data_IF_041843469265
#
_entry.id   IF_041843469265
#
_cell.length_a   1.000
_cell.length_b   1.000
_cell.length_c   1.000
_cell.angle_alpha   90.00
_cell.angle_beta   90.00
_cell.angle_gamma   90.00
#
_symmetry.space_group_name_H-M   'P 1'
#
loop_
_entity.id
_entity.type
_entity.pdbx_description
1 polymer ?
#
# COMPACT_ATOMS: atom_id res chain seq x y z
N UNK A 1 19.18 21.39 9.37
CA UNK A 1 18.37 22.41 10.37
C UNK A 1 16.96 22.78 9.28
N UNK A 2 17.15 23.24 8.43
CA UNK A 2 16.09 24.46 7.59
C UNK A 2 14.51 23.30 7.23
N UNK A 3 15.23 21.93 6.42
CA UNK A 3 14.47 21.01 5.63
C UNK A 3 13.57 20.27 6.91
N UNK A 4 14.44 19.88 8.35
CA UNK A 4 13.14 19.26 9.03
C UNK A 4 12.16 19.95 9.27
N UNK A 5 12.32 21.84 10.13
CA UNK A 5 11.64 22.67 10.27
C UNK A 5 10.04 22.56 9.11
N UNK A 6 10.95 22.65 8.08
CA UNK A 6 9.69 22.86 6.74
C UNK A 6 8.56 21.99 6.52
N UNK A 7 9.10 20.01 6.99
CA UNK A 7 8.46 19.59 7.10
C UNK A 7 7.47 19.43 8.18
N UNK A 8 8.35 19.41 9.52
CA UNK A 8 7.21 19.23 10.62
C UNK A 8 6.03 20.70 10.37
N UNK A 9 6.43 21.75 9.87
CA UNK A 9 5.31 23.09 9.87
C UNK A 9 4.28 22.68 8.71
N UNK A 10 4.51 22.22 7.54
CA UNK A 10 3.83 21.49 6.44
C UNK A 10 2.85 20.11 7.26
N UNK A 11 2.85 19.76 7.90
CA UNK A 11 2.24 18.49 8.69
C UNK A 11 1.58 18.98 9.74
N UNK A 12 1.95 19.79 10.39
CA UNK A 12 1.17 20.15 11.17
C UNK A 12 -0.04 21.46 10.90
N UNK A 13 0.42 22.04 9.51
CA UNK A 13 -0.48 22.88 8.75
C UNK A 13 -1.77 22.24 8.27
N UNK A 14 -1.15 20.77 7.88
CA UNK A 14 -2.55 19.86 7.49
C UNK A 14 -3.05 19.61 8.18
N UNK A 15 -2.69 19.29 9.29
CA UNK A 15 -3.15 18.66 11.00
C UNK A 15 -4.37 19.69 10.96
N UNK A 16 -4.02 21.04 11.25
CA UNK A 16 -4.96 21.65 11.60
C UNK A 16 -6.24 22.00 10.88
N UNK A 17 -5.81 21.87 9.48
CA UNK A 17 -6.81 22.27 8.81
C UNK A 17 -7.58 20.82 8.51
N UNK A 18 -7.14 20.10 8.56
CA UNK A 18 -8.46 18.80 8.90
C UNK A 18 -9.21 19.02 10.03
N UNK A 19 -8.60 19.41 11.20
CA UNK A 19 -9.30 19.48 12.26
C UNK A 19 -10.00 20.56 12.51
N UNK A 20 -9.98 21.86 11.63
CA UNK A 20 -10.74 22.69 11.52
C UNK A 20 -12.14 22.36 10.57
N UNK A 21 -11.58 22.01 9.74
CA UNK A 21 -13.08 21.24 8.82
C UNK A 21 -13.85 20.36 9.14
N UNK A 22 -13.23 19.43 10.28
CA UNK A 22 -14.36 18.35 11.32
C UNK A 22 -14.99 19.71 11.69
N UNK A 23 -14.44 20.39 12.75
CA UNK A 23 -15.48 21.44 13.36
C UNK A 23 -16.03 22.01 12.87
N UNK A 24 -15.98 22.67 11.43
CA UNK A 24 -16.71 23.43 10.49
C UNK A 24 -17.88 22.93 10.36
N UNK A 25 -17.95 21.52 9.90
CA UNK A 25 -18.87 20.52 9.87
C UNK A 25 -19.81 20.32 10.83
N UNK A 26 -19.31 20.06 12.40
CA UNK A 26 -19.87 19.61 13.47
C UNK A 26 -20.67 21.20 13.75
N UNK A 27 -20.33 22.26 13.62
CA UNK A 27 -21.10 23.26 14.00
C UNK A 27 -22.14 23.27 13.01
N UNK A 28 -22.61 22.56 12.21
CA UNK A 28 -23.64 22.84 11.06
C UNK A 28 -24.65 22.00 10.63
N UNK A 29 -25.53 21.66 11.52
CA UNK A 29 -26.81 20.45 11.84
C UNK A 29 -27.45 20.85 10.54
N UNK A 30 -28.04 19.72 9.48
CA UNK A 30 -28.70 19.31 8.90
C UNK A 30 -28.51 18.68 7.61
N UNK A 31 -29.65 17.95 7.01
CA UNK A 31 -29.74 16.45 5.97
C UNK A 31 -28.21 16.25 5.40
N UNK A 32 -27.84 16.53 4.73
CA UNK A 32 -26.41 16.98 4.47
C UNK A 32 -25.23 16.26 4.76
N UNK A 33 -25.57 16.17 6.61
CA UNK A 33 -24.30 16.06 6.94
C UNK A 33 -23.08 15.03 6.41
N UNK A 34 -23.55 14.02 6.38
CA UNK A 34 -23.09 12.56 6.09
C UNK A 34 -22.45 13.12 4.35
N UNK A 35 -22.79 13.82 3.75
CA UNK A 35 -22.17 13.80 2.55
C UNK A 35 -20.89 15.07 2.45
N UNK A 36 -21.16 15.72 3.90
CA UNK A 36 -20.33 16.65 3.87
C UNK A 36 -19.15 16.19 4.67
N UNK A 37 -19.22 14.93 5.67
CA UNK A 37 -18.22 14.18 6.09
C UNK A 37 -17.19 13.39 4.74
N UNK A 38 -18.02 12.64 4.21
CA UNK A 38 -17.37 11.92 3.34
C UNK A 38 -16.96 12.90 2.06
N UNK A 39 -17.23 14.20 1.68
CA UNK A 39 -16.62 14.94 1.54
C UNK A 39 -14.87 15.63 1.92
N UNK A 40 -15.60 15.48 3.10
CA UNK A 40 -14.17 16.10 4.04
C UNK A 40 -13.23 15.15 3.96
N UNK A 41 -13.77 13.82 4.18
CA UNK A 41 -12.87 13.08 4.23
C UNK A 41 -11.68 12.36 3.30
N UNK A 42 -12.52 12.70 2.15
CA UNK A 42 -11.58 12.30 0.82
C UNK A 42 -11.26 13.38 0.44
N UNK A 43 -11.22 14.50 0.65
CA UNK A 43 -10.52 15.74 0.68
C UNK A 43 -8.68 15.88 1.23
N UNK A 44 -8.84 15.65 2.81
CA UNK A 44 -8.06 15.12 3.69
C UNK A 44 -7.13 13.83 3.57
N UNK A 45 -8.02 12.78 2.76
CA UNK A 45 -6.96 11.58 2.57
C UNK A 45 -5.92 11.97 1.22
N UNK A 46 -7.25 12.63 0.12
CA UNK A 46 -5.98 12.94 -0.51
C UNK A 46 -4.85 14.15 -0.80
N UNK A 47 -5.14 15.15 0.26
CA UNK A 47 -4.33 15.78 1.07
C UNK A 47 -2.60 15.04 1.66
N UNK A 48 -3.26 13.96 2.49
CA UNK A 48 -2.70 13.72 3.57
C UNK A 48 -1.48 13.10 2.30
N UNK A 49 -2.15 11.46 1.18
CA UNK A 49 -1.35 11.35 0.21
C UNK A 49 -0.15 12.07 -0.41
N UNK A 50 -0.83 13.37 -1.15
CA UNK A 50 -0.01 14.19 -1.76
C UNK A 50 0.84 14.64 -0.74
N UNK A 51 0.80 15.14 0.51
CA UNK A 51 2.10 15.17 1.51
C UNK A 51 2.92 14.26 2.01
N UNK A 52 2.31 12.58 1.97
CA UNK A 52 3.52 11.87 2.02
C UNK A 52 4.40 11.40 0.60
N UNK A 53 3.61 11.50 0.03
CA UNK A 53 4.32 11.31 -1.55
C UNK A 53 5.36 12.24 -1.34
N UNK A 54 5.00 13.46 -1.34
CA UNK A 54 6.12 14.31 -1.78
C UNK A 54 7.39 14.52 -0.40
N UNK A 55 6.90 13.88 0.58
CA UNK A 55 7.64 14.03 2.22
C UNK A 55 8.48 12.93 1.66
N UNK A 56 7.87 11.96 1.28
CA UNK A 56 8.70 10.15 1.85
C UNK A 56 9.05 9.93 2.73
N UNK A 57 9.65 8.95 2.87
CA UNK A 57 9.95 8.29 4.79
C UNK A 57 9.31 8.08 5.39
N UNK A 58 9.18 8.86 6.33
CA UNK A 58 7.79 8.49 8.10
C UNK A 58 6.74 8.37 7.11
N UNK A 59 6.30 10.31 6.74
CA UNK A 59 5.15 10.41 6.46
C UNK A 59 4.44 8.85 5.82
N UNK A 60 5.01 8.34 4.44
CA UNK A 60 4.66 7.53 3.48
C UNK A 60 4.43 6.56 4.35
N UNK A 61 5.31 5.90 5.28
CA UNK A 61 5.11 4.97 6.13
C UNK A 61 3.50 4.59 6.65
N UNK A 62 3.58 5.83 7.44
CA UNK A 62 2.44 5.93 8.41
C UNK A 62 0.67 5.96 7.14
N UNK A 63 1.03 6.56 6.20
CA UNK A 63 0.19 6.61 5.40
C UNK A 63 -0.47 4.77 4.80
N UNK A 64 0.70 4.22 4.48
CA UNK A 64 0.15 3.05 4.38
C UNK A 64 0.54 2.13 5.16
N UNK A 65 0.44 2.30 6.31
CA UNK A 65 -0.04 1.68 7.97
C UNK A 65 -1.63 2.00 7.91
N UNK A 66 -2.02 3.47 7.30
CA UNK A 66 -3.13 3.61 7.80
C UNK A 66 -4.02 3.00 7.14
N UNK A 67 -3.38 3.22 5.58
CA UNK A 67 -4.48 2.44 4.66
C UNK A 67 -4.93 1.45 4.51
N UNK A 68 -3.92 -0.01 5.02
CA UNK A 68 -4.43 -1.05 5.29
C UNK A 68 -4.86 -1.83 6.21
N UNK A 69 -5.56 -0.41 7.06
CA UNK A 69 -6.22 -0.86 8.63
C UNK A 69 -7.64 -0.77 8.03
N UNK A 70 -8.41 -0.97 7.37
CA UNK A 70 -10.34 -0.55 6.78
C UNK A 70 -10.87 -0.97 8.28
N UNK A 71 -10.45 -1.30 9.32
CA UNK A 71 -11.40 -0.87 10.57
C UNK A 71 -11.06 0.41 11.00
N UNK A 72 -10.32 1.48 11.07
CA UNK A 72 -9.82 2.12 11.74
C UNK A 72 -10.71 3.52 11.23
N UNK A 73 -10.26 3.58 9.74
CA UNK A 73 -10.04 4.92 9.34
C UNK A 73 -12.22 5.20 8.77
N UNK A 74 -12.17 6.13 7.95
CA UNK A 74 -13.21 5.73 6.74
C UNK A 74 -13.29 5.46 5.59
N UNK A 75 -13.68 5.20 4.85
CA UNK A 75 -13.69 4.48 4.04
C UNK A 75 -12.92 5.21 2.72
N UNK A 76 -12.93 6.34 2.71
CA UNK A 76 -12.81 7.46 1.56
C UNK A 76 -11.26 7.32 1.93
N UNK A 77 -10.68 7.68 3.43
CA UNK A 77 -9.38 7.73 3.50
C UNK A 77 -8.80 5.96 3.49
N UNK A 78 -9.19 5.25 3.39
CA UNK A 78 -8.76 3.82 2.59
C UNK A 78 -8.52 3.66 1.92
N UNK A 79 -9.52 4.01 1.07
CA UNK A 79 -9.44 4.42 -0.58
C UNK A 79 -8.21 4.74 -1.30
N UNK A 80 -7.82 6.21 -0.54
CA UNK A 80 -7.19 7.25 -1.21
C UNK A 80 -5.69 6.34 -0.59
N UNK A 81 -5.34 5.86 0.19
CA UNK A 81 -4.39 5.73 1.43
C UNK A 81 -3.95 4.15 0.58
N UNK A 82 -4.65 3.78 0.85
CA UNK A 82 -4.24 2.57 -0.40
C UNK A 82 -3.59 2.24 -1.55
N UNK A 83 -3.43 3.34 -2.18
CA UNK A 83 -2.93 3.67 -3.40
C UNK A 83 -1.26 4.42 -3.29
N UNK A 84 -1.10 4.01 -2.01
CA UNK A 84 0.59 4.28 -1.52
C UNK A 84 0.99 2.64 -1.19
N UNK A 85 0.52 1.51 -0.97
CA UNK A 85 1.17 0.57 -1.36
C UNK A 85 1.76 0.07 -2.32
N UNK A 86 3.05 0.13 -2.26
CA UNK A 86 3.46 -0.47 -3.65
C UNK A 86 3.05 -1.47 -4.16
N UNK A 87 1.90 -1.29 -5.56
CA UNK A 87 1.20 -2.48 -6.11
C UNK A 87 1.88 -2.39 -7.69
N UNK A 88 2.54 -2.91 -7.85
CA UNK A 88 3.00 -3.29 -9.59
C UNK A 88 2.02 -4.24 -10.25
N UNK A 89 1.63 -4.05 -11.87
CA UNK A 89 0.97 -4.92 -12.00
C UNK A 89 1.59 -6.26 -12.38
N UNK A 90 1.29 -7.61 -11.81
CA UNK A 90 1.51 -8.76 -12.07
C UNK A 90 2.84 -9.07 -13.11
N UNK A 91 3.60 -9.21 -12.88
CA UNK A 91 4.24 -10.60 -14.27
C UNK A 91 3.50 -11.76 -14.13
N UNK A 92 3.97 -12.13 -15.37
CA UNK A 92 3.28 -13.80 -15.43
C UNK A 92 3.93 -14.36 -14.92
N UNK A 93 3.30 -15.93 -14.41
CA UNK A 93 4.44 -16.53 -13.32
C UNK A 93 5.30 -17.64 -14.40
N UNK A 94 5.10 -17.60 -15.49
CA UNK A 94 5.59 -18.27 -16.66
C UNK A 94 7.29 -17.65 -16.74
N UNK A 95 6.77 -15.62 -16.75
CA UNK A 95 8.19 -15.35 -16.82
C UNK A 95 9.18 -14.97 -15.95
N UNK A 96 8.47 -15.43 -14.33
CA UNK A 96 9.43 -15.85 -13.14
C UNK A 96 10.19 -17.42 -13.19
N UNK A 97 9.47 -18.21 -13.53
CA UNK A 97 9.68 -19.83 -13.40
C UNK A 97 11.75 -20.19 -13.91
N UNK A 98 11.79 -19.17 -14.35
CA UNK A 98 13.15 -19.34 -14.75
C UNK A 98 13.94 -18.91 -13.57
N UNK A 99 13.80 -17.61 -12.57
CA UNK A 99 14.15 -17.26 -11.50
C UNK A 99 14.47 -18.14 -10.56
N UNK A 100 13.37 -18.85 -10.32
CA UNK A 100 13.03 -20.19 -9.48
C UNK A 100 13.83 -21.18 -9.77
N UNK A 101 13.96 -21.72 -11.37
CA UNK A 101 14.59 -22.55 -11.83
C UNK A 101 16.28 -22.55 -11.53
N UNK A 102 16.83 -21.29 -11.52
CA UNK A 102 17.92 -20.70 -10.93
C UNK A 102 18.23 -20.81 -9.84
N UNK A 103 17.62 -20.24 -9.15
CA UNK A 103 17.99 -20.29 -7.22
C UNK A 103 17.72 -21.70 -6.71
N UNK A 104 17.07 -22.51 -7.28
CA UNK A 104 16.66 -24.44 -6.38
C UNK A 104 17.41 -24.85 -7.43
N UNK A 105 18.09 -24.78 -8.79
CA UNK A 105 18.87 -25.70 -9.42
C UNK A 105 17.93 -26.80 -9.86
N UNK A 106 16.92 -26.53 -9.87
CA UNK A 106 15.79 -27.75 -10.40
C UNK A 106 14.85 -27.11 -10.99
N UNK A 107 13.42 -27.60 -11.88
CA UNK A 107 12.61 -26.97 -11.84
C UNK A 107 11.58 -26.81 -11.25
N UNK A 108 10.85 -25.86 -11.18
CA UNK A 108 9.54 -25.15 -10.15
C UNK A 108 8.89 -26.21 -9.53
N UNK A 109 8.39 -27.38 -10.32
CA UNK A 109 7.54 -28.23 -10.27
C UNK A 109 8.65 -29.64 -9.58
N UNK A 110 9.53 -29.43 -9.61
CA UNK A 110 10.78 -30.95 -8.95
C UNK A 110 10.39 -30.35 -7.41
N UNK A 111 10.31 -28.74 -7.13
CA UNK A 111 9.89 -27.97 -5.34
C UNK A 111 8.84 -28.03 -4.48
N UNK A 112 7.50 -27.86 -5.63
CA UNK A 112 6.26 -27.12 -5.49
C UNK A 112 5.34 -28.16 -6.39
N UNK A 113 4.76 -28.97 -4.84
CA UNK A 113 3.18 -30.03 -5.71
C UNK A 113 2.39 -28.92 -6.43
N UNK A 114 2.48 -27.42 -6.05
CA UNK A 114 1.73 -26.89 -6.70
C UNK A 114 2.13 -25.21 -6.57
N UNK A 115 2.29 -24.25 -7.43
CA UNK A 115 2.56 -22.64 -7.75
C UNK A 115 1.14 -22.21 -8.04
N UNK A 116 0.66 -21.17 -7.17
CA UNK A 116 -0.77 -20.37 -7.86
C UNK A 116 -0.28 -19.55 -9.12
N UNK A 117 -0.72 -19.48 -10.08
CA UNK A 117 -0.23 -18.58 -11.21
C UNK A 117 -0.96 -17.06 -11.44
N UNK A 118 -1.84 -16.78 -10.03
CA UNK A 118 -2.00 -15.96 -9.77
C UNK A 118 -1.55 -15.28 -8.30
N UNK A 119 -0.37 -14.23 -7.80
CA UNK A 119 0.30 -13.76 -7.18
C UNK A 119 -0.92 -13.36 -5.84
N UNK A 120 -1.03 -13.47 -4.40
CA UNK A 120 -1.30 -13.02 -3.38
C UNK A 120 -1.03 -11.52 -3.18
N UNK A 121 -0.19 -10.79 -3.69
CA UNK A 121 0.71 -9.74 -3.65
C UNK A 121 1.67 -9.68 -5.09
N UNK A 122 1.33 -8.33 -5.14
CA UNK A 122 2.65 -7.62 -6.14
C UNK A 122 3.28 -6.62 -5.69
N UNK A 123 4.45 -6.61 -5.38
CA UNK A 123 5.48 -4.86 -5.65
C UNK A 123 6.34 -4.87 -6.13
N UNK A 124 6.74 -3.48 -6.60
CA UNK A 124 8.19 -3.25 -7.47
C UNK A 124 9.41 -4.40 -7.20
N UNK A 125 9.48 -4.46 -6.50
CA UNK A 125 10.92 -5.34 -5.86
C UNK A 125 10.52 -7.03 -6.00
N UNK A 126 9.24 -7.35 -5.60
CA UNK A 126 8.97 -8.70 -6.02
C UNK A 126 7.34 -8.92 -5.69
N UNK A 127 7.09 -10.33 -6.52
CA UNK A 127 5.54 -10.56 -6.12
C UNK A 127 5.62 -11.81 -4.95
N UNK A 128 4.53 -12.44 -4.66
CA UNK A 128 4.59 -13.49 -3.51
C UNK A 128 3.22 -14.23 -4.38
N UNK A 129 3.45 -15.44 -4.43
CA UNK A 129 2.35 -16.48 -4.82
C UNK A 129 1.99 -17.40 -3.68
N UNK A 130 1.19 -18.22 -3.66
CA UNK A 130 0.64 -19.42 -2.41
C UNK A 130 1.36 -20.26 -3.27
N UNK A 131 2.06 -21.39 -2.48
CA UNK A 131 2.76 -22.62 -3.59
C UNK A 131 1.99 -24.05 -2.06
N UNK A 132 2.28 -24.76 -2.33
CA UNK A 132 2.20 -26.14 -1.48
C UNK A 132 3.82 -26.62 -1.96
N UNK A 133 4.31 -27.15 -1.12
CA UNK A 133 5.42 -28.44 -1.00
C UNK A 133 5.27 -29.65 -0.76
N UNK A 134 6.31 -30.62 -1.91
CA UNK A 134 5.63 -31.89 -2.50
C UNK A 134 5.61 -32.68 -0.96
N UNK A 135 6.10 -32.00 0.50
CA UNK A 135 5.41 -32.67 1.63
C UNK A 135 4.26 -32.57 1.87
N UNK A 136 3.38 -31.34 1.46
CA UNK A 136 2.42 -31.20 1.81
C UNK A 136 2.21 -29.51 2.53
N UNK A 137 3.37 -29.07 3.13
CA UNK A 137 3.61 -28.08 3.72
C UNK A 137 2.39 -26.75 2.69
N UNK A 138 1.65 -26.00 3.29
CA UNK A 138 1.70 -24.32 2.47
C UNK A 138 2.66 -23.69 2.81
N UNK A 139 2.73 -22.66 1.70
CA UNK A 139 4.31 -21.97 2.11
C UNK A 139 3.33 -20.52 1.23
N UNK A 140 3.82 -19.47 1.35
CA UNK A 140 3.82 -18.25 0.42
C UNK A 140 5.32 -18.00 -0.14
N UNK A 141 5.32 -18.10 -1.26
CA UNK A 141 6.71 -18.00 -2.27
C UNK A 141 7.26 -16.75 -2.35
N UNK A 142 7.78 -16.44 -2.53
CA UNK A 142 8.37 -14.42 -2.80
C UNK A 142 9.23 -15.08 -3.57
N UNK A 143 8.69 -14.28 -4.92
CA UNK A 143 9.91 -14.07 -6.04
C UNK A 143 9.83 -12.80 -6.43
N UNK A 144 11.45 -12.22 -6.39
CA UNK A 144 12.27 -10.66 -6.65
C UNK A 144 11.93 -10.38 -8.11
N UNK A 145 11.24 -9.78 -8.43
CA UNK A 145 10.96 -8.99 -9.54
C UNK A 145 12.25 -7.96 -10.39
N UNK A 146 12.68 -7.12 -9.35
CA UNK A 146 13.73 -6.35 -10.01
C UNK A 146 14.90 -7.19 -10.20
N UNK A 147 15.43 -6.94 -11.59
CA UNK A 147 16.77 -7.24 -12.38
C UNK A 147 17.46 -6.17 -11.75
N UNK A 148 18.38 -6.87 -11.01
CA UNK A 148 19.57 -5.66 -10.95
C UNK A 148 20.29 -5.55 -12.84
N UNK A 149 20.08 -4.95 -13.67
CA UNK A 149 20.62 -4.97 -14.86
C UNK A 149 22.06 -5.81 -14.58
N UNK A 150 22.66 -6.74 -15.94
CA UNK A 150 23.88 -6.38 -16.16
C UNK A 150 25.08 -6.52 -15.06
#
# INVERSE_FOLDING_TARGET
MLVGARRFTAMAALVARVYAGYKLIQHRDGADQQSRYARHHRWCAEAAFALATRLEGLPIKVCQFLGSRADVLPAEYVEVLSRLQDRVPPRPLALLLPMLQHEFNQPADAVFAELDPVPLASASLAQVHRGRLRDGREVAVKIRTSTSGS
#
